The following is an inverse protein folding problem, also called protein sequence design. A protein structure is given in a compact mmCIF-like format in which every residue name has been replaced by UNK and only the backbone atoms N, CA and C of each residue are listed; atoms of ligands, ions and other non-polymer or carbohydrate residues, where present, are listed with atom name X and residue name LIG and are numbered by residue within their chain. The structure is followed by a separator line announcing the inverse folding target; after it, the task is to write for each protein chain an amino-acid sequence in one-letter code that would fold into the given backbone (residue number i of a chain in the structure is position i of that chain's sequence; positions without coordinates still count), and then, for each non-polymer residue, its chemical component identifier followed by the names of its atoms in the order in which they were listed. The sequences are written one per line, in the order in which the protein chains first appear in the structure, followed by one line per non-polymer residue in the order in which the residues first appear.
data_IF_592601057878
#
_entry.id   IF_592601057878
#
_cell.length_a   1.000
_cell.length_b   1.000
_cell.length_c   1.000
_cell.angle_alpha   90.00
_cell.angle_beta   90.00
_cell.angle_gamma   90.00
#
_symmetry.space_group_name_H-M   'P 1'
#
loop_
_entity.id
_entity.type
_entity.pdbx_description
1 polymer ?
2 non-polymer ?
3 non-polymer ?
4 non-polymer ?
5 non-polymer ?
6 water ?
#
# COMPACT_ATOMS: atom_id res chain seq x y z
N UNK A 1 13.72 11.94 -4.02
CA UNK A 1 13.88 12.15 -2.57
C UNK A 1 12.97 11.20 -1.82
N UNK A 2 12.76 11.53 -0.55
CA UNK A 2 12.02 10.72 0.39
C UNK A 2 10.57 10.51 -0.06
N UNK A 3 9.88 11.55 -0.49
CA UNK A 3 8.50 11.39 -0.92
C UNK A 3 8.39 10.47 -2.14
N UNK A 4 9.28 10.66 -3.10
CA UNK A 4 9.22 9.76 -4.25
C UNK A 4 9.53 8.32 -3.84
N UNK A 5 10.44 8.13 -2.91
CA UNK A 5 10.79 6.78 -2.48
C UNK A 5 9.55 6.11 -1.85
N UNK A 6 8.74 6.80 -1.07
CA UNK A 6 7.48 6.25 -0.56
C UNK A 6 6.62 5.77 -1.73
N UNK A 7 6.51 6.57 -2.80
CA UNK A 7 5.77 6.16 -3.99
C UNK A 7 6.35 4.91 -4.64
N UNK A 8 7.69 4.91 -4.79
CA UNK A 8 8.35 3.77 -5.38
C UNK A 8 8.05 2.49 -4.58
N UNK A 9 8.25 2.54 -3.27
CA UNK A 9 8.04 1.38 -2.43
C UNK A 9 6.58 0.95 -2.49
N UNK A 10 5.63 1.89 -2.46
CA UNK A 10 4.22 1.57 -2.50
C UNK A 10 3.85 0.88 -3.79
N UNK A 11 4.55 1.20 -4.87
CA UNK A 11 4.28 0.65 -6.18
C UNK A 11 4.62 -0.84 -6.32
N UNK A 12 5.37 -1.39 -5.38
CA UNK A 12 5.62 -2.84 -5.35
C UNK A 12 5.81 -3.29 -3.91
N UNK A 13 4.83 -2.98 -3.04
CA UNK A 13 5.11 -2.94 -1.62
C UNK A 13 5.27 -4.33 -1.03
N UNK A 14 4.49 -5.33 -1.44
CA UNK A 14 4.71 -6.61 -0.77
C UNK A 14 6.11 -7.14 -1.11
N UNK A 15 6.57 -6.96 -2.35
CA UNK A 15 7.89 -7.42 -2.70
C UNK A 15 8.95 -6.70 -1.87
N UNK A 16 8.88 -5.36 -1.86
CA UNK A 16 9.88 -4.61 -1.09
C UNK A 16 9.79 -4.94 0.41
N UNK A 17 8.57 -5.07 0.92
CA UNK A 17 8.37 -5.37 2.32
C UNK A 17 9.04 -6.69 2.68
N UNK A 18 8.79 -7.73 1.87
CA UNK A 18 9.37 -9.03 2.18
C UNK A 18 10.89 -8.99 2.08
N UNK A 19 11.40 -8.36 1.01
CA UNK A 19 12.83 -8.35 0.79
C UNK A 19 13.57 -7.57 1.87
N UNK A 20 12.98 -6.46 2.32
CA UNK A 20 13.60 -5.66 3.36
C UNK A 20 13.53 -6.38 4.70
N UNK A 21 12.37 -7.02 5.01
CA UNK A 21 12.28 -7.79 6.23
C UNK A 21 13.24 -8.98 6.24
N UNK A 22 13.37 -9.66 5.09
CA UNK A 22 14.34 -10.75 5.02
C UNK A 22 15.74 -10.21 5.25
N UNK A 23 16.09 -9.04 4.66
CA UNK A 23 17.41 -8.46 4.88
C UNK A 23 17.67 -8.26 6.39
N UNK A 24 16.66 -7.76 7.09
CA UNK A 24 16.68 -7.58 8.54
C UNK A 24 16.92 -8.90 9.28
N UNK A 25 16.05 -9.89 9.02
CA UNK A 25 16.20 -11.15 9.71
C UNK A 25 17.55 -11.80 9.45
N UNK A 26 18.02 -11.70 8.18
CA UNK A 26 19.29 -12.33 7.82
C UNK A 26 20.49 -11.57 8.40
N UNK A 27 20.41 -10.25 8.50
CA UNK A 27 21.48 -9.45 9.09
C UNK A 27 21.52 -9.62 10.62
N UNK A 28 20.34 -9.82 11.26
CA UNK A 28 20.23 -9.90 12.69
C UNK A 28 19.45 -11.13 13.10
N UNK A 29 20.05 -12.33 12.96
CA UNK A 29 19.32 -13.56 13.14
C UNK A 29 18.66 -13.70 14.51
N UNK A 30 19.25 -13.07 15.54
CA UNK A 30 18.72 -13.13 16.89
C UNK A 30 17.34 -12.47 16.96
N UNK A 31 17.08 -11.52 16.04
CA UNK A 31 15.80 -10.84 16.00
C UNK A 31 14.65 -11.84 15.78
N UNK A 32 14.94 -13.07 15.33
CA UNK A 32 13.88 -14.08 15.25
C UNK A 32 13.33 -14.52 16.60
N UNK A 33 13.93 -14.13 17.73
CA UNK A 33 13.27 -14.34 19.03
C UNK A 33 11.83 -13.81 19.02
N UNK A 34 11.59 -12.75 18.23
CA UNK A 34 10.27 -12.09 18.18
C UNK A 34 9.38 -12.72 17.12
N UNK A 35 9.95 -13.65 16.32
CA UNK A 35 9.28 -14.23 15.16
C UNK A 35 9.55 -15.73 15.10
N UNK A 36 9.10 -16.43 16.12
CA UNK A 36 9.51 -17.82 16.28
C UNK A 36 8.98 -18.75 15.17
N UNK A 37 7.87 -18.37 14.49
CA UNK A 37 7.34 -19.17 13.39
C UNK A 37 8.29 -19.13 12.19
N UNK A 38 9.17 -18.12 12.15
CA UNK A 38 10.06 -17.94 10.96
C UNK A 38 11.41 -18.66 11.08
N UNK A 39 11.60 -19.40 12.15
CA UNK A 39 12.82 -20.16 12.43
C UNK A 39 12.90 -21.38 11.53
N UNK A 40 14.10 -21.70 11.03
CA UNK A 40 14.34 -22.92 10.31
C UNK A 40 13.77 -22.95 8.89
N UNK A 41 13.74 -21.78 8.24
CA UNK A 41 13.12 -21.67 6.93
C UNK A 41 13.86 -20.67 6.06
N UNK A 42 14.15 -21.11 4.85
CA UNK A 42 14.85 -20.31 3.87
C UNK A 42 13.94 -19.16 3.43
N UNK A 43 14.53 -18.19 2.73
CA UNK A 43 13.76 -17.04 2.25
C UNK A 43 12.54 -17.48 1.41
N UNK A 44 12.75 -18.42 0.51
CA UNK A 44 11.69 -18.88 -0.38
C UNK A 44 10.56 -19.57 0.41
N UNK A 45 10.97 -20.31 1.46
CA UNK A 45 9.98 -20.92 2.33
C UNK A 45 9.16 -19.86 3.05
N UNK A 46 9.80 -18.82 3.60
CA UNK A 46 9.08 -17.74 4.25
C UNK A 46 8.12 -17.06 3.30
N UNK A 47 8.54 -16.80 2.06
CA UNK A 47 7.65 -16.14 1.11
C UNK A 47 6.46 -17.04 0.75
N UNK A 48 6.50 -18.32 1.19
CA UNK A 48 5.39 -19.24 0.95
C UNK A 48 4.40 -19.31 2.12
N UNK A 49 4.73 -18.66 3.26
CA UNK A 49 3.98 -18.72 4.50
C UNK A 49 3.03 -17.53 4.52
N UNK A 50 1.72 -17.80 4.66
CA UNK A 50 0.72 -16.77 4.43
C UNK A 50 0.93 -15.61 5.41
N UNK A 51 1.22 -15.86 6.67
CA UNK A 51 1.33 -14.76 7.63
C UNK A 51 2.59 -13.95 7.36
N UNK A 52 3.66 -14.56 6.89
CA UNK A 52 4.86 -13.83 6.56
C UNK A 52 4.53 -12.75 5.53
N UNK A 53 3.90 -13.08 4.43
CA UNK A 53 3.58 -12.09 3.43
C UNK A 53 2.56 -11.09 3.94
N UNK A 54 1.46 -11.62 4.54
CA UNK A 54 0.36 -10.79 4.99
C UNK A 54 0.84 -9.76 6.01
N UNK A 55 1.44 -10.24 7.09
CA UNK A 55 1.82 -9.41 8.21
C UNK A 55 2.91 -8.45 7.75
N UNK A 56 3.92 -8.93 6.99
CA UNK A 56 5.02 -8.06 6.59
C UNK A 56 4.47 -6.93 5.71
N UNK A 57 3.57 -7.22 4.80
CA UNK A 57 3.00 -6.16 3.98
C UNK A 57 2.24 -5.15 4.87
N UNK A 58 1.48 -5.61 5.88
CA UNK A 58 0.73 -4.69 6.71
C UNK A 58 1.67 -3.82 7.56
N UNK A 59 2.80 -4.36 7.99
CA UNK A 59 3.84 -3.56 8.64
C UNK A 59 4.30 -2.43 7.73
N UNK A 60 4.61 -2.76 6.47
CA UNK A 60 5.09 -1.73 5.57
C UNK A 60 4.00 -0.82 5.08
N UNK A 61 2.77 -1.29 5.00
CA UNK A 61 1.67 -0.39 4.71
C UNK A 61 1.67 0.76 5.74
N UNK A 62 1.72 0.42 7.02
CA UNK A 62 1.69 1.43 8.06
C UNK A 62 2.97 2.22 8.06
N UNK A 63 4.11 1.56 7.88
CA UNK A 63 5.38 2.30 7.85
C UNK A 63 5.34 3.41 6.80
N UNK A 64 4.84 3.13 5.63
CA UNK A 64 4.75 4.10 4.54
C UNK A 64 3.82 5.25 4.92
N UNK A 65 2.74 4.97 5.64
CA UNK A 65 1.82 6.01 6.11
C UNK A 65 2.57 6.91 7.12
N UNK A 66 3.34 6.33 8.02
CA UNK A 66 4.09 7.11 9.02
C UNK A 66 5.12 7.98 8.30
N UNK A 67 5.80 7.42 7.33
CA UNK A 67 6.78 8.18 6.53
C UNK A 67 6.06 9.29 5.80
N UNK A 68 4.91 9.02 5.20
CA UNK A 68 4.20 10.05 4.43
C UNK A 68 3.69 11.18 5.29
N UNK A 69 3.36 10.88 6.54
CA UNK A 69 2.83 11.93 7.43
C UNK A 69 3.93 12.71 8.10
N UNK A 70 5.18 12.28 7.93
CA UNK A 70 6.32 12.96 8.52
C UNK A 70 6.57 14.33 7.88
N UNK A 71 7.28 15.20 8.63
CA UNK A 71 7.80 16.46 8.13
C UNK A 71 9.31 16.37 8.25
N UNK A 72 9.99 16.60 7.13
CA UNK A 72 11.45 16.57 7.17
C UNK A 72 11.95 15.25 7.80
N UNK A 73 11.29 14.13 7.48
CA UNK A 73 11.72 12.85 8.00
C UNK A 73 11.51 12.68 9.52
N UNK A 74 10.68 13.53 10.13
CA UNK A 74 10.35 13.48 11.53
C UNK A 74 8.90 13.04 11.66
N UNK A 75 8.64 11.84 12.25
CA UNK A 75 7.26 11.36 12.30
C UNK A 75 6.40 12.16 13.29
N UNK A 76 5.10 12.04 13.07
CA UNK A 76 4.14 12.60 14.02
C UNK A 76 4.32 11.91 15.38
N UNK A 77 4.15 12.65 16.47
CA UNK A 77 4.09 12.09 17.80
C UNK A 77 2.93 11.08 17.92
N UNK A 78 1.81 11.32 17.27
CA UNK A 78 0.68 10.40 17.37
C UNK A 78 1.05 9.02 16.77
N UNK A 79 1.84 9.05 15.68
CA UNK A 79 2.26 7.80 15.04
C UNK A 79 3.24 7.07 15.93
N UNK A 80 4.18 7.82 16.55
CA UNK A 80 5.12 7.18 17.46
C UNK A 80 4.35 6.53 18.63
N UNK A 81 3.37 7.23 19.19
CA UNK A 81 2.66 6.71 20.34
C UNK A 81 1.81 5.49 19.97
N UNK A 82 1.27 5.46 18.76
CA UNK A 82 0.58 4.27 18.27
C UNK A 82 1.53 3.07 18.23
N UNK A 83 2.73 3.26 17.70
CA UNK A 83 3.70 2.19 17.60
C UNK A 83 4.20 1.72 18.97
N UNK A 84 4.34 2.60 19.95
CA UNK A 84 4.67 2.18 21.29
C UNK A 84 3.52 1.38 21.96
N UNK A 85 2.28 1.82 21.75
CA UNK A 85 1.16 1.30 22.53
C UNK A 85 0.54 0.04 21.95
N UNK A 86 0.82 -0.27 20.69
CA UNK A 86 0.32 -1.49 20.04
C UNK A 86 0.66 -2.72 20.87
N UNK A 87 -0.34 -3.57 21.17
CA UNK A 87 -0.14 -4.79 21.95
C UNK A 87 0.91 -5.73 21.33
N UNK A 88 1.03 -5.71 19.98
CA UNK A 88 1.98 -6.52 19.25
C UNK A 88 3.41 -6.08 19.52
N UNK A 89 3.58 -4.85 20.03
CA UNK A 89 4.91 -4.28 20.27
C UNK A 89 5.30 -4.25 21.75
N UNK A 90 4.56 -4.99 22.58
CA UNK A 90 4.74 -5.04 24.02
C UNK A 90 6.18 -5.42 24.40
N UNK A 91 6.72 -6.40 23.68
CA UNK A 91 8.05 -6.88 24.03
C UNK A 91 9.22 -5.93 23.68
N UNK A 92 9.00 -4.82 22.97
CA UNK A 92 10.05 -4.30 22.08
C UNK A 92 10.81 -3.15 22.72
N UNK A 93 12.03 -2.92 22.22
CA UNK A 93 12.80 -1.75 22.61
C UNK A 93 13.24 -1.02 21.35
N UNK A 94 13.74 0.21 21.53
CA UNK A 94 14.11 0.99 20.37
C UNK A 94 15.18 0.32 19.51
N UNK A 95 16.05 -0.51 20.13
CA UNK A 95 17.09 -1.22 19.38
C UNK A 95 16.49 -2.08 18.26
N UNK A 96 15.31 -2.68 18.49
CA UNK A 96 14.68 -3.48 17.45
C UNK A 96 14.39 -2.65 16.21
N UNK A 97 13.87 -1.41 16.43
CA UNK A 97 13.60 -0.50 15.34
C UNK A 97 14.86 0.04 14.67
N UNK A 98 15.88 0.38 15.47
CA UNK A 98 17.18 0.80 14.94
C UNK A 98 17.64 -0.22 13.89
N UNK A 99 17.61 -1.50 14.28
CA UNK A 99 18.09 -2.57 13.41
C UNK A 99 17.29 -2.71 12.14
N UNK A 100 15.95 -2.53 12.21
CA UNK A 100 15.14 -2.64 11.01
C UNK A 100 15.50 -1.52 10.02
N UNK A 101 15.84 -0.32 10.54
CA UNK A 101 16.22 0.79 9.67
C UNK A 101 17.65 0.66 9.16
N UNK A 102 18.55 0.04 9.92
CA UNK A 102 19.90 -0.17 9.38
C UNK A 102 19.78 -1.08 8.15
N UNK A 103 19.01 -2.17 8.28
CA UNK A 103 18.82 -3.12 7.21
C UNK A 103 18.13 -2.47 6.02
N UNK A 104 17.10 -1.67 6.28
CA UNK A 104 16.40 -0.99 5.20
C UNK A 104 17.34 -0.06 4.41
N UNK A 105 18.15 0.74 5.10
CA UNK A 105 19.09 1.62 4.45
C UNK A 105 20.14 0.85 3.66
N UNK A 106 20.67 -0.24 4.23
CA UNK A 106 21.65 -1.05 3.50
C UNK A 106 21.01 -1.65 2.24
N UNK A 107 19.78 -2.13 2.37
CA UNK A 107 19.07 -2.64 1.21
C UNK A 107 19.00 -1.57 0.13
N UNK A 108 18.63 -0.33 0.51
CA UNK A 108 18.49 0.70 -0.50
C UNK A 108 19.85 1.00 -1.13
N UNK A 109 20.88 1.06 -0.31
CA UNK A 109 22.19 1.39 -0.85
C UNK A 109 22.63 0.35 -1.88
N UNK A 110 22.34 -0.94 -1.63
CA UNK A 110 22.76 -2.05 -2.46
C UNK A 110 21.84 -2.28 -3.67
N UNK A 111 20.70 -1.59 -3.71
CA UNK A 111 19.76 -1.75 -4.78
C UNK A 111 20.37 -1.01 -5.99
N UNK A 112 19.85 -1.26 -7.17
CA UNK A 112 20.44 -0.52 -8.27
C UNK A 112 19.95 0.94 -8.34
N UNK A 113 19.01 1.29 -7.45
CA UNK A 113 18.07 2.38 -7.68
C UNK A 113 18.52 3.65 -6.96
N UNK A 114 17.77 4.72 -7.22
CA UNK A 114 18.10 6.07 -6.77
C UNK A 114 17.33 6.43 -5.50
N UNK A 115 17.22 5.47 -4.56
CA UNK A 115 16.61 5.78 -3.27
C UNK A 115 17.44 6.87 -2.60
N UNK A 116 16.77 7.70 -1.80
CA UNK A 116 17.40 8.71 -0.98
C UNK A 116 17.76 8.07 0.34
N UNK A 117 18.82 7.25 0.35
CA UNK A 117 19.14 6.45 1.52
C UNK A 117 19.40 7.32 2.75
N UNK A 118 20.00 8.48 2.55
CA UNK A 118 20.25 9.44 3.61
C UNK A 118 18.97 9.80 4.35
N UNK A 119 17.90 10.09 3.59
CA UNK A 119 16.66 10.50 4.20
C UNK A 119 16.07 9.32 4.98
N UNK A 120 16.18 8.06 4.50
CA UNK A 120 15.66 6.93 5.26
C UNK A 120 16.47 6.70 6.52
N UNK A 121 17.79 7.00 6.48
CA UNK A 121 18.61 6.86 7.65
C UNK A 121 18.17 7.86 8.72
N UNK A 122 17.92 9.11 8.30
CA UNK A 122 17.39 10.13 9.20
C UNK A 122 16.00 9.73 9.74
N UNK A 123 15.12 9.28 8.85
CA UNK A 123 13.79 8.84 9.29
C UNK A 123 13.90 7.80 10.41
N UNK A 124 14.76 6.79 10.19
CA UNK A 124 14.91 5.76 11.19
C UNK A 124 15.38 6.33 12.52
N UNK A 125 16.39 7.22 12.49
CA UNK A 125 16.88 7.81 13.72
C UNK A 125 15.80 8.66 14.39
N UNK A 126 15.04 9.40 13.58
CA UNK A 126 14.04 10.29 14.12
C UNK A 126 12.84 9.48 14.67
N UNK A 127 12.53 8.34 14.04
CA UNK A 127 11.47 7.48 14.55
C UNK A 127 11.92 6.86 15.88
N UNK A 128 13.17 6.40 15.96
CA UNK A 128 13.66 5.85 17.21
C UNK A 128 13.58 6.90 18.32
N UNK A 129 13.98 8.16 18.03
CA UNK A 129 13.88 9.28 18.96
C UNK A 129 12.46 9.45 19.47
N UNK A 130 11.54 9.44 18.53
CA UNK A 130 10.13 9.67 18.82
C UNK A 130 9.55 8.51 19.64
N UNK A 131 9.95 7.27 19.35
CA UNK A 131 9.52 6.10 20.10
C UNK A 131 9.99 6.23 21.54
N UNK A 132 11.24 6.65 21.77
CA UNK A 132 11.76 6.87 23.10
C UNK A 132 10.95 7.95 23.84
N UNK A 133 10.68 9.08 23.16
CA UNK A 133 9.90 10.15 23.77
C UNK A 133 8.49 9.67 24.15
N UNK A 134 7.93 8.76 23.35
CA UNK A 134 6.58 8.23 23.57
C UNK A 134 6.54 7.05 24.57
N UNK A 135 7.72 6.65 25.07
CA UNK A 135 7.79 5.77 26.20
C UNK A 135 8.33 4.38 25.93
N UNK A 136 8.88 4.13 24.74
CA UNK A 136 9.51 2.83 24.51
C UNK A 136 10.87 2.79 25.20
N UNK A 137 11.20 1.66 25.83
CA UNK A 137 12.50 1.46 26.44
C UNK A 137 13.59 1.18 25.38
N UNK B 1 -13.60 10.75 7.26
CA UNK B 1 -13.84 11.31 5.92
C UNK B 1 -12.91 10.69 4.88
N UNK B 2 -12.81 11.34 3.75
CA UNK B 2 -12.04 10.86 2.60
C UNK B 2 -10.57 10.55 2.93
N UNK B 3 -9.92 11.46 3.62
CA UNK B 3 -8.53 11.26 3.97
C UNK B 3 -8.35 10.07 4.88
N UNK B 4 -9.19 9.94 5.91
CA UNK B 4 -9.09 8.73 6.74
C UNK B 4 -9.38 7.46 5.94
N UNK B 5 -10.34 7.52 5.03
CA UNK B 5 -10.62 6.33 4.25
C UNK B 5 -9.39 5.89 3.45
N UNK B 6 -8.64 6.85 2.87
CA UNK B 6 -7.41 6.47 2.17
C UNK B 6 -6.49 5.72 3.15
N UNK B 7 -6.33 6.25 4.38
CA UNK B 7 -5.53 5.58 5.40
C UNK B 7 -6.08 4.17 5.73
N UNK B 8 -7.40 4.03 5.87
CA UNK B 8 -8.01 2.73 6.15
C UNK B 8 -7.69 1.74 5.03
N UNK B 9 -7.94 2.15 3.80
CA UNK B 9 -7.68 1.29 2.65
C UNK B 9 -6.20 0.91 2.58
N UNK B 10 -5.31 1.92 2.67
CA UNK B 10 -3.88 1.69 2.60
C UNK B 10 -3.43 0.71 3.68
N UNK B 11 -4.00 0.79 4.87
CA UNK B 11 -3.52 -0.06 5.96
C UNK B 11 -3.65 -1.55 5.66
N UNK B 12 -4.65 -1.90 4.82
CA UNK B 12 -4.79 -3.29 4.40
C UNK B 12 -5.09 -3.36 2.91
N UNK B 13 -4.21 -2.71 2.13
CA UNK B 13 -4.51 -2.48 0.74
C UNK B 13 -4.73 -3.75 -0.08
N UNK B 14 -3.93 -4.80 0.20
CA UNK B 14 -4.05 -6.05 -0.54
C UNK B 14 -5.49 -6.55 -0.45
N UNK B 15 -6.01 -6.59 0.78
CA UNK B 15 -7.31 -7.18 1.06
C UNK B 15 -8.45 -6.35 0.47
N UNK B 16 -8.40 -5.02 0.68
CA UNK B 16 -9.44 -4.16 0.15
C UNK B 16 -9.40 -4.18 -1.38
N UNK B 17 -8.19 -4.15 -1.94
CA UNK B 17 -8.06 -4.14 -3.39
C UNK B 17 -8.72 -5.36 -4.02
N UNK B 18 -8.37 -6.55 -3.50
CA UNK B 18 -8.97 -7.78 -4.00
C UNK B 18 -10.48 -7.74 -3.87
N UNK B 19 -10.93 -7.37 -2.67
CA UNK B 19 -12.35 -7.50 -2.39
C UNK B 19 -13.14 -6.53 -3.26
N UNK B 20 -12.64 -5.31 -3.42
CA UNK B 20 -13.41 -4.37 -4.23
C UNK B 20 -13.35 -4.76 -5.71
N UNK B 21 -12.17 -5.17 -6.20
CA UNK B 21 -12.08 -5.56 -7.59
C UNK B 21 -12.97 -6.76 -7.88
N UNK B 22 -12.99 -7.76 -6.98
CA UNK B 22 -13.91 -8.88 -7.20
C UNK B 22 -15.36 -8.40 -7.23
N UNK B 23 -15.74 -7.49 -6.31
CA UNK B 23 -17.11 -6.97 -6.34
C UNK B 23 -17.43 -6.35 -7.71
N UNK B 24 -16.47 -5.59 -8.24
CA UNK B 24 -16.60 -5.00 -9.57
C UNK B 24 -16.77 -6.10 -10.64
N UNK B 25 -15.85 -7.05 -10.67
CA UNK B 25 -15.89 -8.08 -11.72
C UNK B 25 -17.17 -8.90 -11.66
N UNK B 26 -17.66 -9.15 -10.46
CA UNK B 26 -18.87 -9.95 -10.33
C UNK B 26 -20.13 -9.11 -10.65
N UNK B 27 -20.12 -7.80 -10.34
CA UNK B 27 -21.25 -6.95 -10.65
C UNK B 27 -21.36 -6.70 -12.17
N UNK B 28 -20.22 -6.65 -12.84
CA UNK B 28 -20.14 -6.28 -14.25
C UNK B 28 -19.32 -7.33 -14.97
N UNK B 29 -19.94 -8.52 -15.21
CA UNK B 29 -19.18 -9.63 -15.79
C UNK B 29 -18.47 -9.39 -17.12
N UNK B 30 -19.04 -8.53 -18.00
CA UNK B 30 -18.37 -8.19 -19.26
C UNK B 30 -17.01 -7.53 -19.02
N UNK B 31 -16.80 -6.92 -17.86
CA UNK B 31 -15.54 -6.25 -17.57
C UNK B 31 -14.37 -7.25 -17.53
N UNK B 32 -14.61 -8.55 -17.27
CA UNK B 32 -13.53 -9.53 -17.24
C UNK B 32 -12.88 -9.68 -18.62
N UNK B 33 -13.61 -9.36 -19.70
CA UNK B 33 -13.04 -9.50 -21.03
C UNK B 33 -11.77 -8.66 -21.18
N UNK B 34 -11.62 -7.65 -20.31
CA UNK B 34 -10.39 -6.88 -20.29
C UNK B 34 -9.31 -7.66 -19.58
N UNK B 35 -9.67 -8.78 -18.93
CA UNK B 35 -8.76 -9.57 -18.12
C UNK B 35 -8.90 -11.05 -18.48
N UNK B 36 -8.41 -11.45 -19.65
CA UNK B 36 -8.72 -12.77 -20.17
C UNK B 36 -8.13 -13.89 -19.31
N UNK B 37 -7.04 -13.63 -18.56
CA UNK B 37 -6.47 -14.62 -17.64
C UNK B 37 -7.48 -14.94 -16.51
N UNK B 38 -8.46 -14.04 -16.26
CA UNK B 38 -9.34 -14.16 -15.10
C UNK B 38 -10.65 -14.88 -15.45
N UNK B 39 -10.91 -15.10 -16.74
CA UNK B 39 -12.15 -15.72 -17.20
C UNK B 39 -12.22 -17.18 -16.76
N UNK B 40 -13.40 -17.60 -16.26
CA UNK B 40 -13.64 -19.02 -15.98
C UNK B 40 -13.17 -19.42 -14.58
N UNK B 41 -12.92 -18.41 -13.72
CA UNK B 41 -12.31 -18.61 -12.42
C UNK B 41 -13.17 -17.98 -11.34
N UNK B 42 -13.35 -18.76 -10.28
CA UNK B 42 -14.04 -18.29 -9.10
C UNK B 42 -13.17 -17.26 -8.40
N UNK B 43 -13.75 -16.61 -7.39
CA UNK B 43 -13.00 -15.65 -6.61
C UNK B 43 -11.79 -16.29 -5.92
N UNK B 44 -11.94 -17.53 -5.42
CA UNK B 44 -10.83 -18.18 -4.74
C UNK B 44 -9.78 -18.67 -5.74
N UNK B 45 -10.19 -19.04 -6.97
CA UNK B 45 -9.20 -19.38 -7.98
C UNK B 45 -8.41 -18.13 -8.38
N UNK B 46 -9.03 -16.94 -8.35
CA UNK B 46 -8.32 -15.71 -8.71
C UNK B 46 -7.33 -15.33 -7.62
N UNK B 47 -7.74 -15.40 -6.36
CA UNK B 47 -6.85 -15.01 -5.28
C UNK B 47 -5.62 -15.94 -5.18
N UNK B 48 -5.65 -17.10 -5.84
CA UNK B 48 -4.51 -18.03 -5.85
C UNK B 48 -3.48 -17.74 -6.96
N UNK B 49 -3.77 -16.81 -7.88
CA UNK B 49 -2.91 -16.42 -9.00
C UNK B 49 -2.03 -15.24 -8.55
N UNK B 50 -0.71 -15.38 -8.68
CA UNK B 50 0.21 -14.36 -8.15
C UNK B 50 -0.15 -13.00 -8.72
N UNK B 51 -0.44 -12.97 -10.02
CA UNK B 51 -0.59 -11.70 -10.68
C UNK B 51 -1.92 -11.05 -10.33
N UNK B 52 -2.93 -11.84 -9.91
CA UNK B 52 -4.19 -11.23 -9.51
C UNK B 52 -4.02 -10.31 -8.30
N UNK B 53 -3.40 -10.80 -7.24
CA UNK B 53 -3.21 -10.01 -6.03
C UNK B 53 -2.27 -8.85 -6.32
N UNK B 54 -1.16 -9.12 -7.02
CA UNK B 54 -0.16 -8.10 -7.32
C UNK B 54 -0.73 -6.98 -8.20
N UNK B 55 -1.37 -7.34 -9.32
CA UNK B 55 -1.81 -6.30 -10.23
C UNK B 55 -2.99 -5.53 -9.62
N UNK B 56 -3.85 -6.23 -8.89
CA UNK B 56 -5.00 -5.54 -8.31
C UNK B 56 -4.53 -4.58 -7.22
N UNK B 57 -3.56 -4.97 -6.42
CA UNK B 57 -3.06 -4.04 -5.43
C UNK B 57 -2.44 -2.84 -6.14
N UNK B 58 -1.66 -3.05 -7.21
CA UNK B 58 -0.98 -1.93 -7.88
C UNK B 58 -2.02 -0.99 -8.47
N UNK B 59 -3.16 -1.47 -8.95
CA UNK B 59 -4.25 -0.61 -9.41
C UNK B 59 -4.71 0.28 -8.26
N UNK B 60 -4.98 -0.37 -7.10
CA UNK B 60 -5.54 0.37 -5.98
C UNK B 60 -4.51 1.29 -5.35
N UNK B 61 -3.23 0.96 -5.47
CA UNK B 61 -2.23 1.87 -4.96
C UNK B 61 -2.23 3.16 -5.79
N UNK B 62 -2.30 3.05 -7.12
CA UNK B 62 -2.40 4.23 -7.93
C UNK B 62 -3.68 4.99 -7.64
N UNK B 63 -4.77 4.29 -7.44
CA UNK B 63 -6.01 4.97 -7.12
C UNK B 63 -5.84 5.81 -5.85
N UNK B 64 -5.22 5.25 -4.83
CA UNK B 64 -5.03 5.95 -3.56
C UNK B 64 -4.06 7.13 -3.72
N UNK B 65 -3.06 7.02 -4.61
CA UNK B 65 -2.20 8.19 -4.89
C UNK B 65 -3.03 9.31 -5.51
N UNK B 66 -3.85 8.97 -6.49
CA UNK B 66 -4.69 9.95 -7.16
C UNK B 66 -5.70 10.57 -6.18
N UNK B 67 -6.30 9.73 -5.31
CA UNK B 67 -7.21 10.21 -4.31
C UNK B 67 -6.53 11.16 -3.32
N UNK B 68 -5.32 10.86 -2.90
CA UNK B 68 -4.63 11.65 -1.91
C UNK B 68 -4.18 12.98 -2.50
N UNK B 69 -3.94 13.03 -3.81
CA UNK B 69 -3.51 14.27 -4.46
C UNK B 69 -4.71 15.09 -4.88
N UNK B 70 -5.92 14.55 -4.76
CA UNK B 70 -7.11 15.31 -5.13
C UNK B 70 -7.35 16.49 -4.19
N UNK B 71 -8.05 17.51 -4.71
CA UNK B 71 -8.55 18.60 -3.87
C UNK B 71 -10.09 18.50 -3.87
N UNK B 72 -10.72 18.45 -2.67
CA UNK B 72 -12.17 18.39 -2.59
C UNK B 72 -12.71 17.30 -3.53
N UNK B 73 -12.05 16.13 -3.54
CA UNK B 73 -12.45 14.97 -4.34
C UNK B 73 -12.43 15.22 -5.85
N UNK B 74 -11.63 16.23 -6.26
CA UNK B 74 -11.39 16.47 -7.68
C UNK B 74 -9.95 16.09 -7.99
N UNK B 75 -9.74 15.06 -8.83
CA UNK B 75 -8.38 14.63 -9.10
C UNK B 75 -7.65 15.64 -9.99
N UNK B 76 -6.33 15.63 -9.87
CA UNK B 76 -5.49 16.44 -10.75
C UNK B 76 -5.65 16.01 -12.20
N UNK B 77 -5.69 17.02 -13.08
CA UNK B 77 -5.69 16.75 -14.53
C UNK B 77 -4.48 15.92 -14.95
N UNK B 78 -3.32 16.15 -14.34
CA UNK B 78 -2.13 15.40 -14.68
C UNK B 78 -2.26 13.91 -14.34
N UNK B 79 -2.95 13.59 -13.24
CA UNK B 79 -3.20 12.20 -12.86
C UNK B 79 -4.16 11.57 -13.87
N UNK B 80 -5.23 12.28 -14.22
CA UNK B 80 -6.14 11.78 -15.23
C UNK B 80 -5.40 11.46 -16.50
N UNK B 81 -4.51 12.38 -16.90
CA UNK B 81 -3.78 12.14 -18.14
C UNK B 81 -2.91 10.87 -18.08
N UNK B 82 -2.31 10.58 -16.94
CA UNK B 82 -1.58 9.33 -16.77
C UNK B 82 -2.46 8.11 -17.05
N UNK B 83 -3.62 8.10 -16.43
CA UNK B 83 -4.52 6.96 -16.61
C UNK B 83 -4.99 6.84 -18.05
N UNK B 84 -5.15 7.96 -18.75
CA UNK B 84 -5.51 7.88 -20.17
C UNK B 84 -4.37 7.32 -21.03
N UNK B 85 -3.13 7.69 -20.70
CA UNK B 85 -1.99 7.45 -21.57
C UNK B 85 -1.36 6.08 -21.30
N UNK B 86 -1.70 5.45 -20.19
CA UNK B 86 -1.17 4.13 -19.88
C UNK B 86 -1.53 3.14 -20.99
N UNK B 87 -0.50 2.47 -21.53
CA UNK B 87 -0.67 1.41 -22.53
C UNK B 87 -1.81 0.47 -22.14
N UNK B 88 -1.79 0.02 -20.88
CA UNK B 88 -2.69 -1.03 -20.41
C UNK B 88 -4.15 -0.56 -20.47
N UNK B 89 -4.33 0.74 -20.61
CA UNK B 89 -5.65 1.36 -20.72
C UNK B 89 -6.04 1.72 -22.15
N UNK B 90 -5.30 1.21 -23.13
CA UNK B 90 -5.60 1.47 -24.53
C UNK B 90 -7.01 0.95 -24.82
N UNK B 91 -7.82 1.72 -25.55
CA UNK B 91 -9.17 1.27 -25.90
C UNK B 91 -10.18 1.19 -24.76
N UNK B 92 -9.81 1.51 -23.50
CA UNK B 92 -10.81 1.70 -22.44
C UNK B 92 -11.60 2.97 -22.72
N UNK B 93 -12.83 3.02 -22.15
CA UNK B 93 -13.63 4.23 -22.17
C UNK B 93 -13.95 4.59 -20.73
N UNK B 94 -14.52 5.77 -20.52
CA UNK B 94 -14.77 6.24 -19.17
C UNK B 94 -15.79 5.36 -18.46
N UNK B 95 -16.65 4.68 -19.25
CA UNK B 95 -17.64 3.75 -18.72
C UNK B 95 -17.05 2.65 -17.82
N UNK B 96 -15.86 2.16 -18.21
CA UNK B 96 -15.15 1.17 -17.42
C UNK B 96 -14.92 1.70 -16.00
N UNK B 97 -14.41 2.95 -15.90
CA UNK B 97 -14.06 3.56 -14.62
C UNK B 97 -15.30 3.91 -13.81
N UNK B 98 -16.33 4.38 -14.51
CA UNK B 98 -17.60 4.70 -13.86
C UNK B 98 -18.10 3.45 -13.13
N UNK B 99 -18.04 2.29 -13.80
CA UNK B 99 -18.54 1.05 -13.20
C UNK B 99 -17.68 0.60 -12.01
N UNK B 100 -16.37 0.75 -12.14
CA UNK B 100 -15.49 0.49 -11.00
C UNK B 100 -15.91 1.25 -9.75
N UNK B 101 -16.13 2.57 -9.92
CA UNK B 101 -16.50 3.39 -8.79
C UNK B 101 -17.89 3.12 -8.25
N UNK B 102 -18.84 2.75 -9.12
CA UNK B 102 -20.15 2.29 -8.64
C UNK B 102 -19.95 1.09 -7.71
N UNK B 103 -19.15 0.12 -8.16
CA UNK B 103 -18.93 -1.07 -7.34
C UNK B 103 -18.23 -0.70 -6.03
N UNK B 104 -17.22 0.18 -6.09
CA UNK B 104 -16.50 0.61 -4.88
C UNK B 104 -17.43 1.26 -3.86
N UNK B 105 -18.27 2.18 -4.34
CA UNK B 105 -19.22 2.84 -3.44
C UNK B 105 -20.21 1.85 -2.82
N UNK B 106 -20.71 0.88 -3.60
CA UNK B 106 -21.65 -0.10 -3.08
C UNK B 106 -20.95 -0.99 -2.05
N UNK B 107 -19.68 -1.33 -2.29
CA UNK B 107 -18.93 -2.11 -1.34
C UNK B 107 -18.84 -1.33 -0.03
N UNK B 108 -18.53 -0.02 -0.11
CA UNK B 108 -18.34 0.73 1.11
C UNK B 108 -19.66 0.84 1.87
N UNK B 109 -20.75 1.08 1.13
CA UNK B 109 -22.06 1.20 1.78
C UNK B 109 -22.46 -0.10 2.49
N UNK B 110 -22.09 -1.26 1.92
CA UNK B 110 -22.44 -2.56 2.48
C UNK B 110 -21.49 -3.02 3.59
N UNK B 111 -20.36 -2.31 3.80
CA UNK B 111 -19.32 -2.72 4.72
C UNK B 111 -19.81 -2.47 6.16
N UNK B 112 -19.11 -3.00 7.14
CA UNK B 112 -19.48 -2.61 8.50
C UNK B 112 -19.16 -1.15 8.84
N UNK B 113 -18.55 -0.36 7.94
CA UNK B 113 -17.63 0.65 8.42
C UNK B 113 -18.05 2.06 8.01
N UNK B 114 -17.43 3.05 8.67
CA UNK B 114 -17.82 4.44 8.50
C UNK B 114 -17.00 5.10 7.38
N UNK B 115 -16.96 4.46 6.19
CA UNK B 115 -16.43 5.10 5.00
C UNK B 115 -17.32 6.27 4.62
N UNK B 116 -16.67 7.27 4.04
CA UNK B 116 -17.37 8.45 3.55
C UNK B 116 -17.76 8.11 2.10
N UNK B 117 -18.83 7.33 1.97
CA UNK B 117 -19.18 6.82 0.66
C UNK B 117 -19.55 7.95 -0.29
N UNK B 118 -20.13 9.04 0.22
CA UNK B 118 -20.53 10.15 -0.64
C UNK B 118 -19.31 10.80 -1.29
N UNK B 119 -18.22 10.94 -0.53
CA UNK B 119 -16.99 11.49 -1.07
C UNK B 119 -16.42 10.58 -2.17
N UNK B 120 -16.45 9.25 -1.98
CA UNK B 120 -15.95 8.37 -3.01
C UNK B 120 -16.84 8.39 -4.26
N UNK B 121 -18.14 8.60 -4.08
CA UNK B 121 -19.03 8.71 -5.21
C UNK B 121 -18.69 9.96 -6.05
N UNK B 122 -18.47 11.10 -5.36
CA UNK B 122 -18.06 12.34 -6.02
C UNK B 122 -16.70 12.16 -6.70
N UNK B 123 -15.76 11.53 -5.99
CA UNK B 123 -14.43 11.31 -6.53
C UNK B 123 -14.53 10.55 -7.83
N UNK B 124 -15.32 9.47 -7.81
CA UNK B 124 -15.50 8.69 -9.02
C UNK B 124 -16.08 9.45 -10.19
N UNK B 125 -17.13 10.24 -9.91
CA UNK B 125 -17.70 11.10 -10.95
C UNK B 125 -16.70 12.12 -11.50
N UNK B 126 -15.93 12.68 -10.58
CA UNK B 126 -14.94 13.71 -10.95
C UNK B 126 -13.75 13.10 -11.66
N UNK B 127 -13.41 11.86 -11.35
CA UNK B 127 -12.38 11.17 -12.11
C UNK B 127 -12.87 10.92 -13.52
N UNK B 128 -14.09 10.39 -13.66
CA UNK B 128 -14.65 10.15 -14.99
C UNK B 128 -14.59 11.43 -15.83
N UNK B 129 -15.02 12.53 -15.23
CA UNK B 129 -14.98 13.81 -15.94
C UNK B 129 -13.55 14.16 -16.37
N UNK B 130 -12.64 14.04 -15.42
CA UNK B 130 -11.23 14.33 -15.66
C UNK B 130 -10.65 13.46 -16.76
N UNK B 131 -10.98 12.19 -16.76
CA UNK B 131 -10.50 11.27 -17.80
C UNK B 131 -10.97 11.74 -19.17
N UNK B 132 -12.24 12.15 -19.30
CA UNK B 132 -12.77 12.71 -20.53
C UNK B 132 -11.98 13.94 -20.96
N UNK B 133 -11.76 14.86 -20.00
CA UNK B 133 -11.03 16.08 -20.32
C UNK B 133 -9.59 15.79 -20.76
N UNK B 134 -8.99 14.69 -20.26
CA UNK B 134 -7.62 14.32 -20.59
C UNK B 134 -7.56 13.41 -21.84
N UNK B 135 -8.69 13.18 -22.51
CA UNK B 135 -8.72 12.55 -23.82
C UNK B 135 -9.23 11.10 -23.88
N UNK B 136 -9.81 10.55 -22.82
CA UNK B 136 -10.42 9.23 -22.92
C UNK B 136 -11.81 9.35 -23.55
N UNK B 137 -12.15 8.40 -24.44
CA UNK B 137 -13.47 8.33 -25.04
C UNK B 137 -14.50 7.77 -24.05
#
# INVERSE_FOLDING_TARGET
GFKQDIATLRGDLRTYAQDIFLAFLNKYPDEKRNFKNYVGKSDQELKSMAKFGDHTEKVFNLMMEVADRATDCVPLASDASTLVQMKQHSGLTTGNFEKLFVALVEYMRASGQSFDSQSWDRFGKNLVSALSSAGMK
GFKQDIATLRGDLRTYAQDIFLAFLNKYPDEKRNFKNYVGKSDQELKSMAKFGDHTEKVFNLMMEVADRATDCVPLASDASTLVQMKQHSGLTTGNFEKLFVALVEYMRASGQSFDSQSWDRFGKNLVSALSSAGMK
#
